data_IF_334714982410
#
_entry.id   IF_334714982410
#
_cell.length_a   1.000
_cell.length_b   1.000
_cell.length_c   1.000
_cell.angle_alpha   90.00
_cell.angle_beta   90.00
_cell.angle_gamma   90.00
#
_symmetry.space_group_name_H-M   'P 1'
#
loop_
_entity.id
_entity.type
_entity.pdbx_description
1 polymer ?
#
# COMPACT_ATOMS: atom_id res chain seq x y z
N UNK A 1 -65.85 37.77 0.96
CA UNK A 1 -65.62 39.04 0.00
C UNK A 1 -64.35 39.01 -1.28
N UNK A 2 -64.69 39.11 -2.08
CA UNK A 2 -64.06 39.46 -3.99
C UNK A 2 -63.32 38.29 -4.27
N UNK A 3 -63.42 37.62 -5.34
CA UNK A 3 -63.14 36.93 -6.11
C UNK A 3 -61.52 38.07 -6.99
N UNK A 4 -60.47 37.48 -7.89
CA UNK A 4 -61.03 37.50 -8.99
C UNK A 4 -59.79 35.98 -9.35
N UNK A 5 -59.76 35.49 -10.92
CA UNK A 5 -60.01 35.68 -12.43
C UNK A 5 -59.27 34.48 -13.24
N UNK A 6 -60.01 33.88 -14.01
CA UNK A 6 -60.13 33.52 -15.77
C UNK A 6 -58.25 32.95 -15.65
N UNK A 7 -58.64 32.04 -16.76
CA UNK A 7 -57.92 31.14 -18.08
C UNK A 7 -56.51 30.74 -18.04
N UNK A 8 -56.91 30.08 -19.31
CA UNK A 8 -56.37 29.10 -19.88
C UNK A 8 -54.74 29.99 -20.52
N UNK A 9 -53.69 29.33 -20.59
CA UNK A 9 -52.70 29.79 -20.97
C UNK A 9 -51.83 28.78 -21.42
N UNK A 10 -51.49 28.21 -22.89
CA UNK A 10 -50.41 27.31 -23.64
C UNK A 10 -49.25 27.77 -23.06
N UNK A 11 -48.27 27.74 -22.17
CA UNK A 11 -46.73 28.11 -22.03
C UNK A 11 -45.94 27.09 -22.51
N UNK A 12 -45.53 27.45 -24.06
CA UNK A 12 -44.19 26.87 -24.65
C UNK A 12 -42.92 26.95 -23.85
N UNK A 13 -42.00 25.98 -23.59
CA UNK A 13 -40.91 25.38 -23.15
C UNK A 13 -39.99 26.38 -23.69
N UNK A 14 -39.68 27.79 -23.39
CA UNK A 14 -38.52 28.49 -24.15
C UNK A 14 -37.16 28.48 -23.54
N UNK A 15 -36.37 27.90 -23.69
CA UNK A 15 -34.85 27.80 -22.66
C UNK A 15 -34.02 28.36 -22.92
N UNK A 16 -33.88 29.89 -22.55
CA UNK A 16 -32.80 30.93 -22.31
C UNK A 16 -33.12 31.96 -21.39
N UNK A 17 -32.21 32.83 -20.87
CA UNK A 17 -29.97 32.48 -20.78
C UNK A 17 -29.67 32.40 -19.76
N UNK A 18 -28.37 31.92 -18.99
CA UNK A 18 -28.23 32.06 -17.57
C UNK A 18 -26.34 31.94 -17.70
N UNK A 19 -25.70 32.73 -18.19
CA UNK A 19 -24.61 32.75 -18.08
C UNK A 19 -23.98 33.58 -16.98
N UNK A 20 -22.90 33.44 -15.89
CA UNK A 20 -22.90 33.59 -14.73
C UNK A 20 -21.16 33.65 -14.68
N UNK A 21 -20.85 34.92 -14.61
CA UNK A 21 -18.95 33.99 -14.78
C UNK A 21 -18.66 35.03 -13.25
N UNK A 22 -17.74 34.68 -12.73
CA UNK A 22 -16.89 34.50 -11.07
C UNK A 22 -17.64 33.95 -10.17
N UNK A 23 -17.48 33.06 -9.16
CA UNK A 23 -15.65 33.09 -9.01
C UNK A 23 -15.79 31.82 -7.98
N UNK A 24 -14.89 30.90 -8.20
CA UNK A 24 -14.76 29.72 -7.75
C UNK A 24 -13.74 28.51 -8.74
N UNK A 25 -12.66 28.51 -9.21
CA UNK A 25 -12.10 27.58 -9.30
C UNK A 25 -11.12 26.72 -8.40
N UNK A 26 -12.19 25.89 -8.27
CA UNK A 26 -11.75 24.95 -7.00
C UNK A 26 -10.33 24.11 -7.98
N UNK A 27 -9.13 24.42 -8.12
CA UNK A 27 -8.50 23.89 -8.65
C UNK A 27 -7.79 22.61 -7.75
N UNK A 28 -9.02 21.68 -7.94
CA UNK A 28 -8.67 19.99 -8.11
C UNK A 28 -7.21 19.85 -9.02
N UNK A 29 -5.59 19.86 -8.33
CA UNK A 29 -4.64 19.52 -9.31
C UNK A 29 -5.36 18.30 -10.30
N UNK A 30 -5.34 18.70 -11.06
CA UNK A 30 -5.57 17.78 -12.03
C UNK A 30 -4.61 16.34 -12.08
N UNK A 31 -4.99 15.03 -11.89
CA UNK A 31 -4.23 14.14 -11.91
C UNK A 31 -3.72 13.80 -13.17
N UNK A 32 -2.66 13.91 -13.04
CA UNK A 32 -1.69 13.41 -14.39
C UNK A 32 -2.05 11.73 -14.44
N UNK A 33 -3.23 12.02 -15.61
CA UNK A 33 -3.58 10.52 -16.21
C UNK A 33 -2.53 10.24 -17.26
N UNK A 34 -1.39 10.29 -17.53
CA UNK A 34 -0.51 9.02 -17.84
C UNK A 34 -0.41 7.48 -17.30
N UNK A 35 -0.04 6.35 -18.26
CA UNK A 35 0.33 5.35 -17.39
C UNK A 35 1.26 5.50 -16.30
N UNK A 36 0.52 5.74 -15.09
CA UNK A 36 1.48 5.82 -13.66
C UNK A 36 2.43 4.60 -13.47
N UNK A 37 3.64 4.94 -13.92
CA UNK A 37 4.48 3.63 -14.11
C UNK A 37 5.02 3.78 -12.64
N UNK A 38 4.75 2.81 -11.73
CA UNK A 38 4.36 2.60 -10.15
C UNK A 38 5.82 2.13 -9.76
N UNK A 39 6.20 2.20 -8.75
CA UNK A 39 7.56 1.87 -8.55
C UNK A 39 7.22 1.52 -6.96
N UNK A 40 8.04 0.28 -6.79
CA UNK A 40 7.39 -0.15 -5.17
C UNK A 40 9.23 0.12 -4.66
N UNK A 41 9.00 0.79 -3.32
CA UNK A 41 10.36 0.64 -2.16
C UNK A 41 9.71 -0.42 -1.22
N UNK A 42 10.45 -1.38 -0.39
CA UNK A 42 10.53 -2.20 0.55
C UNK A 42 11.23 -2.10 1.54
N UNK A 43 10.87 -1.78 2.67
CA UNK A 43 11.23 -1.14 4.00
C UNK A 43 11.07 -1.52 5.24
N UNK A 44 12.34 -2.12 6.37
CA UNK A 44 11.47 -2.83 7.36
C UNK A 44 10.99 -1.58 8.26
N UNK A 45 10.21 -2.01 9.41
CA UNK A 45 9.42 -0.70 10.37
C UNK A 45 9.57 -1.45 11.47
N UNK A 46 9.70 -0.67 12.66
CA UNK A 46 9.77 -1.11 14.17
C UNK A 46 7.85 -1.08 14.62
N UNK A 47 7.99 -2.30 15.43
CA UNK A 47 6.64 -2.74 16.43
C UNK A 47 6.65 -1.64 17.59
N UNK A 48 7.97 -1.14 17.97
CA UNK A 48 8.50 -0.91 19.09
C UNK A 48 8.42 0.79 19.01
N UNK A 49 8.21 1.41 20.26
CA UNK A 49 8.75 3.13 20.86
C UNK A 49 10.72 2.97 20.62
N UNK A 50 11.03 1.41 21.25
CA UNK A 50 12.39 1.59 20.86
C UNK A 50 12.83 1.37 19.22
N UNK A 51 13.17 1.93 18.04
CA UNK A 51 13.67 1.64 17.19
C UNK A 51 14.67 0.73 16.94
N UNK A 52 14.00 -0.22 16.45
CA UNK A 52 15.08 -1.34 15.75
C UNK A 52 16.25 -1.03 15.00
N UNK A 53 17.67 -1.29 14.93
CA UNK A 53 18.69 -1.22 14.01
C UNK A 53 18.06 -1.65 12.64
N UNK A 54 17.13 -2.60 12.15
CA UNK A 54 16.84 -2.33 11.34
C UNK A 54 15.72 -1.73 10.39
N UNK A 55 15.28 -0.47 11.52
CA UNK A 55 14.33 0.34 10.73
C UNK A 55 14.49 1.35 9.97
N UNK A 56 14.03 1.56 8.26
CA UNK A 56 14.08 2.04 7.90
C UNK A 56 15.31 1.69 6.64
N UNK A 57 15.50 0.92 7.06
CA UNK A 57 16.60 -0.15 6.25
C UNK A 57 15.72 -0.58 5.05
N UNK A 58 16.46 -0.92 3.60
CA UNK A 58 15.10 -1.75 2.57
C UNK A 58 15.59 -3.16 3.11
N UNK A 59 14.44 -3.77 3.10
CA UNK A 59 14.22 -5.42 3.67
C UNK A 59 15.54 -6.50 3.26
N UNK A 60 15.10 -6.03 2.18
CA UNK A 60 16.44 -7.59 1.07
C UNK A 60 18.14 -6.98 1.90
N UNK A 61 18.68 -5.52 1.97
CA UNK A 61 19.94 -5.53 2.03
C UNK A 61 19.85 -5.84 3.75
N UNK A 62 18.45 -5.52 4.78
CA UNK A 62 18.74 -6.34 5.90
C UNK A 62 18.94 -7.57 6.04
N UNK A 63 17.91 -8.59 5.98
CA UNK A 63 18.20 -9.76 5.45
C UNK A 63 19.60 -10.59 5.39
N UNK A 64 19.71 -9.92 3.87
CA UNK A 64 20.82 -10.31 3.31
C UNK A 64 22.69 -10.25 4.45
N UNK A 65 22.54 -9.07 5.15
CA UNK A 65 23.37 -8.96 5.98
C UNK A 65 23.68 -9.14 7.78
N UNK A 66 21.69 -9.99 7.76
CA UNK A 66 21.75 -10.82 9.24
C UNK A 66 21.51 -12.19 9.23
N UNK A 67 21.56 -13.17 9.84
CA UNK A 67 21.36 -14.19 10.07
C UNK A 67 20.67 -14.25 11.62
N UNK A 68 19.33 -14.72 11.65
CA UNK A 68 18.59 -14.79 12.63
C UNK A 68 19.15 -15.49 13.76
N UNK A 69 18.83 -15.53 15.04
CA UNK A 69 18.66 -16.48 15.85
C UNK A 69 17.44 -17.78 15.98
N UNK A 70 18.01 -18.62 16.53
CA UNK A 70 17.01 -19.74 16.29
C UNK A 70 15.28 -19.72 16.74
N UNK A 71 14.93 -18.52 17.84
CA UNK A 71 13.98 -17.99 18.39
C UNK A 71 12.98 -17.71 17.64
N UNK A 72 11.89 -17.08 17.60
CA UNK A 72 10.92 -16.78 16.72
C UNK A 72 10.65 -15.43 16.65
N UNK A 73 10.65 -14.77 15.73
CA UNK A 73 10.21 -13.29 15.28
C UNK A 73 9.42 -12.84 14.40
N UNK A 74 8.83 -11.61 14.68
CA UNK A 74 8.19 -10.88 13.81
C UNK A 74 9.04 -9.10 13.19
N UNK A 75 8.76 -9.10 12.10
CA UNK A 75 8.99 -7.99 11.26
C UNK A 75 8.06 -7.48 10.79
N UNK A 76 7.53 -6.42 10.48
CA UNK A 76 7.02 -5.25 10.00
C UNK A 76 7.87 -4.81 8.47
N UNK A 77 7.45 -4.97 7.55
CA UNK A 77 7.93 -4.40 6.26
C UNK A 77 6.70 -3.44 5.46
N UNK A 78 7.25 -2.13 5.34
CA UNK A 78 6.14 -1.10 4.43
C UNK A 78 6.57 -1.17 3.01
N UNK A 79 5.59 -1.49 2.60
CA UNK A 79 5.44 -1.42 0.61
C UNK A 79 5.00 -0.03 -0.17
N UNK A 80 6.19 0.73 0.13
CA UNK A 80 5.75 2.20 -0.13
C UNK A 80 5.65 2.28 -2.09
N UNK A 81 4.88 2.40 -2.54
CA UNK A 81 4.26 2.59 -3.56
C UNK A 81 4.19 4.30 -4.06
N UNK A 82 5.05 4.54 -5.14
CA UNK A 82 5.19 5.99 -5.69
C UNK A 82 4.76 5.93 -7.53
N UNK A 83 4.39 7.03 -8.01
CA UNK A 83 4.33 8.33 -6.94
C UNK A 83 2.74 8.14 -6.28
N UNK A 84 2.65 9.04 -5.21
CA UNK A 84 1.14 9.24 -4.17
C UNK A 84 0.33 9.32 -5.83
N UNK A 85 -1.06 8.08 -5.41
CA UNK A 85 -1.97 7.34 -5.92
C UNK A 85 -1.67 6.74 -6.81
N UNK A 86 -0.34 6.28 -6.73
CA UNK A 86 -0.29 4.69 -7.38
C UNK A 86 -1.51 3.28 -6.53
N UNK A 87 -1.77 2.91 -7.16
CA UNK A 87 -2.53 1.35 -7.04
C UNK A 87 -2.75 -0.25 -7.65
N UNK A 88 -1.12 -0.18 -8.45
CA UNK A 88 -1.05 -1.10 -8.91
C UNK A 88 -1.07 -2.38 -7.44
N UNK A 89 -1.23 -3.53 -8.52
CA UNK A 89 -1.48 -4.80 -7.23
C UNK A 89 0.44 -5.12 -6.69
N UNK A 90 0.51 -5.75 -6.23
CA UNK A 90 1.40 -6.68 -5.46
C UNK A 90 1.17 -7.76 -4.69
N UNK A 91 2.18 -8.72 -4.28
CA UNK A 91 2.73 -9.42 -4.14
C UNK A 91 3.69 -9.98 -2.95
N UNK A 92 3.14 -10.96 -2.24
CA UNK A 92 4.29 -10.99 -0.68
C UNK A 92 4.24 -12.54 -0.79
N UNK A 93 5.39 -13.66 -0.99
CA UNK A 93 5.47 -14.87 -0.84
C UNK A 93 6.76 -15.44 0.02
N UNK A 94 6.73 -16.50 0.05
CA UNK A 94 7.96 -17.29 0.79
C UNK A 94 8.28 -18.49 -0.03
N UNK A 95 8.99 -18.82 -0.25
CA UNK A 95 9.32 -20.33 -0.78
C UNK A 95 9.46 -21.56 0.21
N UNK A 96 9.42 -21.32 1.53
CA UNK A 96 8.99 -21.95 2.41
C UNK A 96 8.25 -21.40 3.44
N UNK A 97 6.77 -21.82 3.21
CA UNK A 97 5.69 -21.25 4.82
C UNK A 97 6.34 -21.37 5.97
N UNK A 98 6.54 -22.84 5.96
CA UNK A 98 6.93 -23.04 7.31
C UNK A 98 8.08 -22.79 8.28
N UNK A 99 8.83 -22.00 7.05
CA UNK A 99 10.02 -20.88 7.42
C UNK A 99 9.43 -19.57 7.61
N UNK A 100 9.23 -19.15 6.87
CA UNK A 100 8.71 -17.45 6.83
C UNK A 100 7.27 -17.51 6.30
N UNK A 101 6.27 -16.96 7.44
CA UNK A 101 4.90 -16.99 7.27
C UNK A 101 4.65 -15.10 6.61
N UNK A 102 3.68 -14.79 6.12
CA UNK A 102 3.85 -13.37 5.56
C UNK A 102 2.10 -13.17 5.39
N UNK A 103 1.72 -12.18 5.95
CA UNK A 103 0.35 -11.38 6.14
C UNK A 103 0.21 -9.52 5.52
N UNK A 104 -0.39 -9.01 4.57
CA UNK A 104 -1.51 -10.05 3.75
C UNK A 104 -0.29 -10.65 2.55
N UNK A 105 -0.92 -11.78 1.56
CA UNK A 105 -0.13 -11.94 1.05
C UNK A 105 0.35 -11.36 -0.30
N UNK A 106 -0.42 -10.20 -0.31
CA UNK A 106 -0.11 -9.32 -1.48
C UNK A 106 -1.02 -7.74 -0.81
N UNK A 107 -1.53 -6.89 -2.18
CA UNK A 107 -2.21 -5.61 -2.30
C UNK A 107 -2.31 -4.82 -2.70
N UNK A 108 -2.37 -3.47 -3.02
CA UNK A 108 -2.75 -2.72 -4.09
C UNK A 108 -1.97 -0.98 -3.69
N UNK A 109 -0.89 -0.72 -4.15
CA UNK A 109 -0.41 0.42 -4.08
C UNK A 109 0.13 0.41 -2.82
N UNK A 110 0.06 1.10 -1.72
CA UNK A 110 0.93 1.60 -0.26
C UNK A 110 0.46 0.54 0.71
N UNK A 111 1.13 -0.43 1.62
CA UNK A 111 0.81 -1.29 2.81
C UNK A 111 1.90 -1.79 3.43
N UNK A 112 1.57 -3.21 4.28
CA UNK A 112 2.39 -3.54 5.26
C UNK A 112 2.13 -4.65 5.28
N UNK A 113 3.74 -5.94 5.34
CA UNK A 113 3.17 -7.26 5.21
C UNK A 113 4.29 -7.32 6.53
N UNK A 114 3.26 -8.08 7.08
CA UNK A 114 3.83 -8.73 8.79
C UNK A 114 4.43 -9.64 8.20
N UNK A 115 6.23 -9.95 8.82
CA UNK A 115 6.98 -11.25 8.44
C UNK A 115 7.13 -12.07 9.70
N UNK A 116 5.94 -13.11 9.91
CA UNK A 116 6.47 -13.93 10.83
C UNK A 116 7.60 -15.44 10.72
N UNK A 117 8.40 -15.25 11.65
CA UNK A 117 9.47 -16.28 11.30
C UNK A 117 9.50 -17.20 12.49
N UNK A 118 8.78 -18.95 12.32
CA UNK A 118 8.43 -19.60 13.54
C UNK A 118 10.39 -19.85 14.16
N UNK A 119 9.94 -20.37 15.41
CA UNK A 119 11.13 -20.82 16.22
C UNK A 119 11.79 -22.11 15.24
N UNK A 120 13.08 -22.27 14.99
CA UNK A 120 13.96 -23.51 14.53
C UNK A 120 14.54 -24.46 15.57
N UNK A 121 13.96 -25.18 15.49
CA UNK A 121 14.59 -26.65 16.39
C UNK A 121 15.42 -27.58 15.79
N UNK A 122 15.47 -27.30 14.35
CA UNK A 122 16.14 -28.63 13.66
C UNK A 122 17.24 -27.59 12.85
N UNK A 123 18.29 -27.93 12.43
CA UNK A 123 19.71 -27.42 11.69
C UNK A 123 19.22 -25.97 10.95
N UNK A 124 20.53 -25.50 10.82
CA UNK A 124 19.89 -23.65 10.21
C UNK A 124 19.63 -23.85 8.75
N UNK A 125 18.72 -23.23 8.63
CA UNK A 125 17.78 -22.93 7.16
C UNK A 125 17.77 -21.55 6.81
N UNK A 126 17.51 -21.31 5.82
CA UNK A 126 17.25 -20.63 4.58
C UNK A 126 16.42 -21.13 3.94
N UNK A 127 15.32 -19.48 3.28
CA UNK A 127 14.69 -19.35 2.77
C UNK A 127 14.07 -17.86 1.65
N UNK A 128 13.71 -17.82 0.32
CA UNK A 128 13.59 -16.66 -0.28
C UNK A 128 12.40 -16.39 -0.17
N UNK A 129 12.06 -14.80 0.00
CA UNK A 129 11.16 -13.97 0.83
C UNK A 129 10.81 -12.89 -0.91
N UNK A 130 10.08 -12.99 -0.99
CA UNK A 130 9.23 -11.96 -2.02
C UNK A 130 8.45 -11.02 -1.87
N UNK A 131 8.47 -9.81 -2.26
CA UNK A 131 7.46 -8.83 -1.74
C UNK A 131 7.47 -7.67 -2.55
N UNK A 132 6.88 -6.98 -3.23
CA UNK A 132 6.34 -5.81 -4.26
C UNK A 132 7.33 -6.40 -5.58
N UNK A 133 7.79 -7.47 -5.84
CA UNK A 133 8.70 -7.89 -6.54
C UNK A 133 10.05 -7.60 -6.40
N UNK A 134 10.40 -6.83 -4.88
CA UNK A 134 11.98 -7.94 -4.48
C UNK A 134 12.14 -8.85 -3.90
N UNK A 135 13.37 -9.29 -3.89
CA UNK A 135 13.66 -10.24 -3.61
C UNK A 135 14.58 -10.47 -1.98
N UNK A 136 14.54 -11.05 -0.52
CA UNK A 136 15.69 -11.11 0.22
C UNK A 136 15.83 -12.59 0.65
N UNK A 137 16.58 -13.07 1.01
CA UNK A 137 17.14 -14.26 1.65
C UNK A 137 17.56 -14.57 3.12
N UNK A 138 16.18 -14.64 3.55
CA UNK A 138 16.14 -15.01 5.23
C UNK A 138 17.09 -16.41 5.80
N UNK A 139 17.84 -15.68 6.77
CA UNK A 139 18.53 -16.59 7.09
C UNK A 139 18.36 -17.01 8.76
N UNK A 140 17.88 -18.51 8.57
CA UNK A 140 17.96 -18.60 10.40
C UNK A 140 18.88 -19.72 11.01
N UNK A 141 19.45 -19.61 12.10
CA UNK A 141 20.52 -20.24 12.96
C UNK A 141 19.84 -21.68 13.23
N UNK A 142 20.24 -22.85 13.51
CA UNK A 142 19.69 -23.58 14.38
C UNK A 142 19.68 -23.89 15.57
N UNK A 143 19.36 -24.39 16.25
CA UNK A 143 18.81 -25.27 17.55
C UNK A 143 19.90 -26.31 17.82
#
# INVERSE_FOLDING_TARGET
MLTPRTWAGILLCAAVIGACAGCGSSSTPAVPSGPTNCTFTVTMTSFTTTPSPAQGTRYEFFFSSNILVSAAAVYLVDVNAAPVGCTTAWTAMSANRDAVQLSPAGGSGRGQVELFIPQNTGLARSTAVSIAGWQAIVSQAGR
#
